data_IF_471021449423
#
_entry.id   IF_471021449423
#
_cell.length_a   1.000
_cell.length_b   1.000
_cell.length_c   1.000
_cell.angle_alpha   90.00
_cell.angle_beta   90.00
_cell.angle_gamma   90.00
#
_symmetry.space_group_name_H-M   'P 1'
#
loop_
_entity.id
_entity.type
_entity.pdbx_description
1 polymer ?
#
# COMPACT_ATOMS: atom_id res chain seq x y z
N UNK A 1 2.76 5.50 24.84
CA UNK A 1 1.90 6.38 24.27
C UNK A 1 1.34 6.26 23.24
N UNK A 2 2.13 5.53 21.88
CA UNK A 2 1.97 5.32 20.77
C UNK A 2 0.58 4.37 20.97
N UNK A 3 1.16 2.59 21.27
CA UNK A 3 -0.05 1.83 21.43
C UNK A 3 -2.05 2.36 22.25
N UNK A 4 -1.37 3.40 22.65
CA UNK A 4 -3.08 3.81 22.99
C UNK A 4 -4.06 4.43 21.94
N UNK A 5 -3.05 5.30 21.59
CA UNK A 5 -3.26 5.92 20.22
C UNK A 5 -4.08 5.06 19.11
N UNK A 6 -3.01 4.54 18.90
CA UNK A 6 -2.96 3.58 17.66
C UNK A 6 -4.39 3.08 17.84
N UNK A 7 -4.71 2.33 19.13
CA UNK A 7 -6.16 1.50 20.00
C UNK A 7 -7.35 2.11 19.30
N UNK A 8 -7.19 3.56 20.10
CA UNK A 8 -7.93 4.72 20.05
C UNK A 8 -8.67 4.95 19.01
N UNK A 9 -7.57 5.02 17.79
CA UNK A 9 -8.16 5.40 16.40
C UNK A 9 -8.70 3.96 15.48
N UNK A 10 -7.72 2.74 15.89
CA UNK A 10 -8.86 1.60 15.34
C UNK A 10 -10.17 1.72 15.94
N UNK A 11 -10.77 2.53 16.92
CA UNK A 11 -11.86 1.78 17.37
C UNK A 11 -12.56 2.57 17.17
N UNK A 12 -12.10 4.40 16.86
CA UNK A 12 -13.10 5.42 16.34
C UNK A 12 -13.06 4.83 14.91
N UNK A 13 -12.26 4.33 13.98
CA UNK A 13 -12.27 4.19 12.60
C UNK A 13 -12.71 2.80 12.43
N UNK A 14 -12.79 2.11 12.99
CA UNK A 14 -13.56 0.92 13.01
C UNK A 14 -14.76 0.21 11.88
N UNK A 15 -15.59 1.16 12.13
CA UNK A 15 -16.84 1.14 10.98
C UNK A 15 -16.02 1.45 9.53
N UNK A 16 -15.00 2.19 9.29
CA UNK A 16 -14.72 2.22 7.93
C UNK A 16 -14.22 0.92 7.29
N UNK A 17 -13.88 -0.51 7.97
CA UNK A 17 -13.51 -1.84 7.40
C UNK A 17 -14.62 -2.56 7.82
N UNK A 18 -15.36 -2.74 9.02
CA UNK A 18 -16.01 -3.55 9.26
C UNK A 18 -17.71 -3.14 8.06
N UNK A 19 -17.35 -3.38 7.39
CA UNK A 19 -18.60 -3.92 6.33
C UNK A 19 -18.65 -4.78 5.40
N UNK A 20 -19.35 -5.22 4.48
CA UNK A 20 -19.92 -6.21 3.51
C UNK A 20 -18.92 -5.11 2.41
N UNK A 21 -17.75 -6.19 2.07
CA UNK A 21 -16.51 -6.11 1.15
C UNK A 21 -17.61 -6.25 -0.45
N UNK A 22 -16.72 -6.43 -1.69
CA UNK A 22 -16.95 -6.86 -2.81
C UNK A 22 -15.48 -7.54 -2.93
N UNK A 23 -15.24 -8.68 -2.08
CA UNK A 23 -14.07 -9.89 -1.98
C UNK A 23 -13.31 -10.05 -3.16
N UNK A 24 -12.10 -9.77 -3.49
CA UNK A 24 -11.26 -9.85 -4.80
C UNK A 24 -9.76 -10.45 -4.32
N UNK A 25 -9.26 -11.33 -4.99
CA UNK A 25 -7.87 -11.97 -5.53
C UNK A 25 -6.98 -10.96 -5.55
N UNK A 26 -6.26 -11.30 -3.73
CA UNK A 26 -5.22 -9.65 -4.02
C UNK A 26 -4.24 -10.64 -4.60
N UNK A 27 -2.38 -10.00 -4.70
CA UNK A 27 -1.49 -10.53 -5.11
C UNK A 27 -0.79 -10.68 -3.69
N UNK A 28 -1.21 -9.40 -2.95
CA UNK A 28 -0.13 -9.16 -1.73
C UNK A 28 1.02 -8.89 -2.11
N UNK A 29 1.66 -8.46 -3.10
CA UNK A 29 3.24 -7.82 -3.19
C UNK A 29 3.23 -7.65 -4.50
N UNK A 30 2.15 -7.11 -5.46
CA UNK A 30 2.59 -6.43 -6.59
C UNK A 30 2.80 -5.16 -6.66
N UNK A 31 4.37 -5.62 -7.36
CA UNK A 31 5.40 -4.49 -7.32
C UNK A 31 6.13 -4.71 -8.79
N UNK A 32 7.28 -3.46 -9.49
CA UNK A 32 7.41 -3.83 -10.48
C UNK A 32 8.08 -5.01 -10.73
N UNK A 33 8.64 -5.15 -10.02
CA UNK A 33 10.41 -6.72 -10.13
C UNK A 33 8.81 -7.80 -9.72
N UNK A 34 7.79 -8.13 -9.51
CA UNK A 34 7.12 -9.01 -10.10
C UNK A 34 5.81 -9.07 -10.99
N UNK A 35 6.43 -8.11 -11.72
CA UNK A 35 5.48 -7.63 -13.58
C UNK A 35 6.82 -8.11 -14.18
N UNK A 36 6.01 -9.09 -15.16
CA UNK A 36 6.69 -9.45 -16.45
C UNK A 36 6.25 -8.58 -17.39
N UNK A 37 7.29 -7.88 -18.37
CA UNK A 37 6.87 -6.87 -18.99
C UNK A 37 7.37 -7.07 -20.71
N UNK A 38 6.34 -7.61 -21.41
CA UNK A 38 7.01 -7.95 -23.16
C UNK A 38 7.48 -6.40 -23.47
N UNK A 39 8.84 -5.69 -24.06
CA UNK A 39 8.86 -4.86 -24.94
C UNK A 39 8.65 -4.87 -26.58
N UNK A 40 8.14 -5.98 -26.79
CA UNK A 40 8.10 -6.52 -28.21
C UNK A 40 9.59 -6.17 -28.67
N UNK A 41 10.12 -6.38 -30.06
CA UNK A 41 11.50 -6.37 -31.32
C UNK A 41 11.66 -5.12 -31.67
N UNK A 42 10.25 -4.38 -31.95
CA UNK A 42 10.49 -3.51 -32.69
C UNK A 42 9.83 -2.08 -32.35
N UNK A 43 9.63 -0.76 -32.94
CA UNK A 43 9.58 0.35 -32.25
C UNK A 43 8.29 0.96 -32.34
N UNK A 44 7.53 0.28 -32.92
CA UNK A 44 5.89 0.34 -33.15
C UNK A 44 5.22 -0.16 -31.77
N UNK A 45 5.60 -0.96 -31.14
CA UNK A 45 5.14 -2.05 -29.97
C UNK A 45 5.18 -1.61 -28.15
N UNK A 46 3.62 -1.14 -27.99
CA UNK A 46 3.97 -0.62 -26.52
C UNK A 46 4.18 -2.07 -25.73
N UNK A 47 4.52 -1.84 -24.55
CA UNK A 47 5.08 -2.92 -23.80
C UNK A 47 3.28 -3.33 -22.99
N UNK A 48 3.98 -4.83 -23.24
CA UNK A 48 2.71 -5.41 -22.95
C UNK A 48 2.94 -6.44 -21.79
N UNK A 49 1.97 -6.42 -20.32
CA UNK A 49 2.41 -7.09 -18.99
C UNK A 49 1.64 -8.38 -19.81
N UNK A 50 2.68 -9.40 -19.60
CA UNK A 50 2.50 -10.61 -20.09
C UNK A 50 2.62 -12.14 -18.76
N UNK A 51 2.86 -11.27 -17.87
CA UNK A 51 2.62 -12.34 -16.54
C UNK A 51 3.13 -11.85 -15.27
N UNK A 52 2.77 -12.20 -14.04
CA UNK A 52 3.07 -11.76 -12.72
C UNK A 52 3.70 -12.72 -11.90
N UNK A 53 4.50 -12.83 -10.79
CA UNK A 53 5.08 -13.63 -10.26
C UNK A 53 5.06 -13.35 -9.02
N UNK A 54 5.41 -14.34 -7.96
CA UNK A 54 4.91 -14.25 -6.85
C UNK A 54 4.21 -14.35 -6.19
N UNK A 55 3.14 -15.14 -6.09
CA UNK A 55 1.47 -15.18 -5.80
C UNK A 55 1.36 -15.86 -4.67
N UNK A 56 2.88 -16.38 -4.15
CA UNK A 56 2.27 -17.56 -3.06
C UNK A 56 1.72 -16.39 -2.00
N UNK A 57 1.49 -15.49 -1.75
CA UNK A 57 1.05 -14.68 -0.73
C UNK A 57 -0.15 -14.20 -0.61
N UNK A 58 -0.80 -14.28 -2.22
CA UNK A 58 -2.31 -14.49 -2.41
C UNK A 58 -3.68 -14.61 -1.65
N UNK A 59 -4.15 -13.53 -1.48
CA UNK A 59 -5.87 -14.06 -0.60
C UNK A 59 -6.36 -13.30 -0.90
N UNK A 60 -8.05 -13.81 -0.67
CA UNK A 60 -9.32 -12.78 -0.85
C UNK A 60 -9.44 -11.96 0.16
N UNK A 61 -9.15 -10.66 -0.48
CA UNK A 61 -9.80 -9.54 0.61
C UNK A 61 -10.28 -8.28 -0.08
N UNK A 62 -10.17 -7.11 0.23
CA UNK A 62 -10.19 -5.81 0.18
C UNK A 62 -9.54 -5.30 -0.64
N UNK A 63 -9.63 -5.12 -2.24
CA UNK A 63 -8.83 -4.53 -3.18
C UNK A 63 -8.24 -3.55 -2.91
N UNK A 64 -9.20 -2.25 -2.33
CA UNK A 64 -8.58 -1.13 -1.68
C UNK A 64 -7.27 -1.43 -0.94
N UNK A 65 -7.24 -2.08 -0.42
CA UNK A 65 -6.12 -2.39 0.50
C UNK A 65 -4.72 -2.71 -0.34
N UNK A 66 -4.74 -3.53 -1.18
CA UNK A 66 -3.62 -3.78 -2.45
C UNK A 66 -3.75 -2.25 -3.58
N UNK A 67 -4.18 -1.75 -3.69
CA UNK A 67 -4.26 -0.56 -4.17
C UNK A 67 -3.77 0.65 -3.38
N UNK A 68 -3.83 0.65 -2.10
CA UNK A 68 -3.17 1.45 -1.17
C UNK A 68 -1.69 1.03 -1.08
N UNK A 69 -1.66 0.16 -0.93
CA UNK A 69 0.33 -0.53 -0.79
C UNK A 69 0.60 -0.34 -2.34
N UNK A 70 0.01 0.04 -3.33
CA UNK A 70 0.82 0.01 -4.70
C UNK A 70 1.02 1.38 -4.81
N UNK A 71 0.16 2.14 -4.21
CA UNK A 71 0.21 3.84 -4.17
C UNK A 71 0.89 4.26 -3.40
N UNK A 72 1.50 3.66 -2.17
CA UNK A 72 2.23 4.12 -1.43
C UNK A 72 3.80 3.86 -1.64
N UNK A 73 3.82 2.24 -2.16
CA UNK A 73 5.09 2.00 -2.64
C UNK A 73 5.76 2.16 -3.72
N UNK A 74 4.85 2.88 -4.62
CA UNK A 74 5.29 3.52 -6.08
C UNK A 74 5.19 4.81 -6.25
N UNK A 75 4.35 5.52 -5.61
CA UNK A 75 3.85 6.99 -5.95
C UNK A 75 4.46 7.76 -4.44
N UNK A 76 4.66 7.57 -2.98
CA UNK A 76 4.64 8.13 -2.10
C UNK A 76 6.27 9.11 -1.88
N UNK A 77 7.06 9.01 -2.62
CA UNK A 77 8.46 9.53 -2.86
C UNK A 77 8.66 9.84 -3.99
N UNK A 78 7.74 9.59 -4.70
CA UNK A 78 8.37 10.11 -6.49
C UNK A 78 8.06 11.54 -6.56
N UNK A 79 8.50 12.61 -7.48
CA UNK A 79 8.25 14.26 -7.28
C UNK A 79 6.75 14.34 -7.97
N UNK A 80 6.14 13.20 -9.16
CA UNK A 80 5.13 13.48 -9.82
C UNK A 80 4.06 12.46 -9.06
N UNK A 81 4.62 12.49 -7.81
CA UNK A 81 3.41 11.86 -7.13
C UNK A 81 1.71 11.55 -7.36
N UNK A 82 0.91 12.79 -7.68
CA UNK A 82 0.14 13.16 -7.65
C UNK A 82 -0.65 12.70 -9.53
N UNK A 83 0.90 12.87 -10.39
CA UNK A 83 0.45 12.66 -12.18
C UNK A 83 -0.07 11.09 -11.82
N UNK A 84 1.23 10.33 -11.05
CA UNK A 84 1.03 8.71 -11.43
C UNK A 84 0.06 8.14 -10.34
N UNK A 85 -0.56 8.60 -9.33
CA UNK A 85 -1.79 8.43 -9.12
C UNK A 85 -2.98 8.59 -9.16
N UNK A 86 -3.08 9.77 -9.98
CA UNK A 86 -4.50 9.87 -10.79
C UNK A 86 -4.35 8.95 -11.83
N UNK A 87 -3.24 9.34 -12.94
CA UNK A 87 -3.28 7.88 -13.89
C UNK A 87 -3.60 6.19 -14.06
N UNK A 88 -2.49 6.19 -12.78
CA UNK A 88 -3.12 4.88 -12.39
C UNK A 88 -4.46 4.83 -11.82
N UNK A 89 -4.77 5.38 -10.74
CA UNK A 89 -6.41 4.91 -9.86
C UNK A 89 -7.05 4.91 -11.28
N UNK A 90 -7.17 6.09 -12.45
CA UNK A 90 -8.21 6.36 -13.57
C UNK A 90 -7.97 5.35 -14.57
N UNK A 91 -7.15 4.51 -14.46
CA UNK A 91 -6.60 3.42 -15.26
C UNK A 91 -7.67 1.80 -14.80
N UNK A 92 -7.26 2.03 -13.31
CA UNK A 92 -7.85 0.95 -12.11
C UNK A 92 -9.14 0.78 -12.35
N UNK A 93 -9.75 1.94 -12.31
CA UNK A 93 -11.37 2.47 -12.31
C UNK A 93 -12.13 2.05 -12.71
N UNK A 94 -11.44 1.80 -14.29
CA UNK A 94 -12.05 1.40 -15.72
C UNK A 94 -12.34 0.09 -15.48
N UNK A 95 -11.95 -0.84 -14.57
CA UNK A 95 -12.00 -2.58 -14.48
C UNK A 95 -12.62 -2.43 -13.25
N UNK A 96 -12.29 -1.40 -11.85
CA UNK A 96 -12.85 -2.06 -10.86
C UNK A 96 -13.08 -0.96 -10.31
N UNK A 97 -14.86 -0.97 -9.94
CA UNK A 97 -15.45 -0.10 -8.98
C UNK A 97 -14.98 -0.25 -7.38
N UNK A 98 -14.57 0.96 -7.07
CA UNK A 98 -13.75 1.47 -5.52
C UNK A 98 -15.20 1.66 -4.48
N UNK A 99 -14.85 1.13 -3.26
CA UNK A 99 -16.34 1.49 -2.64
C UNK A 99 -16.44 2.33 -2.15
N UNK A 100 -17.52 3.39 -1.54
CA UNK A 100 -17.80 4.26 -1.31
C UNK A 100 -16.86 4.78 0.07
N UNK A 101 -16.01 5.90 -0.23
CA UNK A 101 -15.45 6.54 1.01
C UNK A 101 -13.88 5.73 0.83
N UNK A 102 -13.66 4.74 -0.48
CA UNK A 102 -11.99 4.87 -0.22
C UNK A 102 -10.92 6.05 0.10
N UNK A 103 -10.93 7.09 -0.16
CA UNK A 103 -10.15 8.25 0.65
C UNK A 103 -10.54 8.03 2.00
N UNK A 104 -11.20 7.97 2.57
CA UNK A 104 -11.57 7.82 4.39
C UNK A 104 -10.93 6.80 4.54
N UNK A 105 -11.10 5.73 3.54
CA UNK A 105 -10.05 3.86 4.15
C UNK A 105 -8.77 4.13 4.16
N UNK A 106 -8.36 4.74 3.33
CA UNK A 106 -7.21 4.99 2.87
C UNK A 106 -5.73 5.00 3.50
N UNK A 107 -5.75 6.05 4.67
CA UNK A 107 -5.24 6.27 5.63
C UNK A 107 -5.24 5.00 6.90
N UNK A 108 -6.05 4.40 6.64
CA UNK A 108 -6.77 2.62 7.50
C UNK A 108 -5.65 1.54 7.27
N UNK A 109 -5.83 1.75 5.88
CA UNK A 109 -4.65 0.66 5.22
C UNK A 109 -3.45 1.38 4.81
N UNK A 110 -3.00 2.76 5.08
CA UNK A 110 -1.74 2.79 5.21
C UNK A 110 -1.08 2.63 6.97
N UNK A 111 -1.84 2.88 7.93
CA UNK A 111 -1.86 2.41 8.97
C UNK A 111 -1.00 1.29 9.24
N UNK A 112 -1.75 0.25 8.44
CA UNK A 112 -1.21 -1.11 8.81
C UNK A 112 -0.26 -1.51 7.86
N UNK A 113 0.42 -1.00 7.02
CA UNK A 113 1.45 -1.12 6.06
C UNK A 113 2.80 -0.59 6.98
N UNK A 114 2.79 0.43 7.94
CA UNK A 114 3.77 0.94 8.68
C UNK A 114 3.81 -0.13 9.99
N UNK A 115 2.80 -0.37 10.36
CA UNK A 115 2.88 -1.55 11.73
C UNK A 115 3.69 -2.91 10.97
N UNK A 116 3.14 -3.31 9.58
CA UNK A 116 3.85 -4.15 9.00
C UNK A 116 5.24 -4.03 8.71
N UNK A 117 5.41 -2.42 8.64
CA UNK A 117 6.96 -1.90 8.20
C UNK A 117 8.13 -2.42 9.78
N UNK A 118 7.26 -2.01 10.77
CA UNK A 118 7.86 -1.81 12.34
C UNK A 118 8.00 -3.68 12.34
N UNK A 119 7.04 -4.26 12.02
CA UNK A 119 7.29 -5.81 12.76
C UNK A 119 8.74 -6.63 11.59
N UNK A 120 8.29 -6.35 10.61
CA UNK A 120 10.10 -6.69 9.53
C UNK A 120 11.12 -5.65 9.99
N UNK A 121 11.53 -4.80 10.63
CA UNK A 121 12.56 -3.72 11.21
C UNK A 121 12.52 -4.74 12.64
N UNK A 122 11.46 -5.43 13.56
CA UNK A 122 12.34 -5.88 14.40
C UNK A 122 13.24 -7.39 14.18
N UNK A 123 12.39 -8.14 13.31
CA UNK A 123 12.83 -9.72 12.69
C UNK A 123 13.58 -9.30 12.10
N UNK A 124 13.88 -8.69 10.98
CA UNK A 124 15.31 -8.42 10.15
C UNK A 124 16.15 -7.68 10.21
N UNK A 125 15.63 -6.60 11.12
CA UNK A 125 16.88 -4.93 10.94
C UNK A 125 17.33 -4.58 10.34
N UNK A 126 18.66 -4.32 9.60
CA UNK A 126 19.32 -4.21 8.55
C UNK A 126 18.94 -4.83 7.68
N UNK A 127 18.65 -5.73 7.66
CA UNK A 127 18.41 -6.79 6.07
C UNK A 127 17.41 -6.62 5.60
N UNK A 128 16.18 -6.21 6.41
CA UNK A 128 14.53 -5.51 5.72
C UNK A 128 14.86 -3.76 5.10
N UNK A 129 16.10 -3.19 5.41
CA UNK A 129 16.17 -1.61 5.29
C UNK A 129 17.34 -1.45 4.79
N UNK A 130 17.55 -0.45 3.12
CA UNK A 130 18.98 -0.11 3.01
C UNK A 130 19.13 1.02 3.80
N UNK A 131 18.41 1.37 5.42
CA UNK A 131 18.85 2.15 5.95
C UNK A 131 20.05 2.24 7.05
N UNK A 132 20.60 3.46 7.24
CA UNK A 132 21.92 3.35 8.06
C UNK A 132 21.67 2.84 9.28
N UNK A 133 20.48 2.78 9.81
CA UNK A 133 20.01 2.81 11.42
C UNK A 133 18.50 2.06 11.05
N UNK A 134 18.23 1.01 12.17
CA UNK A 134 17.34 0.66 12.55
C UNK A 134 16.22 1.48 13.31
N UNK A 135 16.68 2.30 13.83
CA UNK A 135 16.11 3.27 15.22
C UNK A 135 15.69 4.13 14.15
N UNK A 136 16.42 4.96 13.44
CA UNK A 136 15.96 6.14 12.90
C UNK A 136 14.50 5.48 11.92
N UNK A 137 14.87 4.68 11.06
CA UNK A 137 13.75 3.62 10.18
C UNK A 137 12.59 3.71 11.40
N UNK A 138 12.79 3.11 12.41
CA UNK A 138 11.74 2.94 13.33
C UNK A 138 10.96 4.46 13.31
N UNK A 139 11.82 5.22 14.23
CA UNK A 139 11.75 6.78 14.11
C UNK A 139 10.73 7.47 13.17
N UNK A 140 11.11 7.13 11.87
CA UNK A 140 10.58 7.57 10.57
C UNK A 140 8.94 6.82 10.54
N UNK A 141 8.77 5.38 10.96
CA UNK A 141 7.34 4.75 10.71
C UNK A 141 6.85 5.51 12.02
N UNK A 142 6.86 5.73 13.05
CA UNK A 142 6.28 6.65 14.38
C UNK A 142 6.11 7.75 13.99
N UNK A 143 6.88 8.49 13.55
CA UNK A 143 6.05 9.69 12.70
C UNK A 143 4.93 9.74 11.43
N UNK A 144 4.95 8.62 10.86
CA UNK A 144 4.16 8.76 9.92
C UNK A 144 2.92 8.06 10.33
N UNK A 145 3.30 7.22 11.65
CA UNK A 145 1.45 6.54 12.30
C UNK A 145 0.96 7.85 12.84
N UNK A 146 1.77 8.79 13.86
CA UNK A 146 1.32 9.89 14.60
C UNK A 146 0.64 10.32 13.68
N UNK A 147 1.53 10.88 12.44
CA UNK A 147 0.55 11.81 11.14
C UNK A 147 -0.98 11.42 11.14
N UNK A 148 -0.88 10.01 10.67
CA UNK A 148 -1.89 9.02 9.96
C UNK A 148 -2.90 9.27 11.45
N UNK A 149 -3.04 9.08 12.49
CA UNK A 149 -3.69 9.78 13.70
C UNK A 149 -4.03 10.87 14.26
N UNK A 150 -3.39 12.08 13.84
CA UNK A 150 -3.98 13.31 13.98
C UNK A 150 -4.53 13.78 12.69
N UNK A 151 -4.47 13.52 11.42
CA UNK A 151 -4.51 14.04 10.75
C UNK A 151 -6.20 13.06 10.70
N UNK A 152 -6.94 12.70 11.33
CA UNK A 152 -8.13 11.92 11.48
C UNK A 152 -8.61 12.28 12.43
N UNK A 153 -7.96 13.37 13.22
CA UNK A 153 -9.14 13.96 14.60
C UNK A 153 -9.90 14.85 14.14
#
# INVERSE_FOLDING_TARGET
MIPKAIHGYLLKNMHLIDYEIISRLLHMDLHPGNILINFGCDQDCFPIICGLLDIEDALIGHNEYELMRIEKGSFEDAQDSDEYRTKFLSAYTKYVKLDDGYELRRPFYSLSRELVGMKCLLEYGLKYTQAESVEEHMKNIELKIRKTISDSE
#
